data_IF_249802653376
#
_entry.id   IF_249802653376
#
_cell.length_a   1.000
_cell.length_b   1.000
_cell.length_c   1.000
_cell.angle_alpha   90.00
_cell.angle_beta   90.00
_cell.angle_gamma   90.00
#
_symmetry.space_group_name_H-M   'P 1'
#
loop_
_entity.id
_entity.type
_entity.pdbx_description
1 polymer ?
#
# COMPACT_ATOMS: atom_id res chain seq x y z
N UNK A 1 -3.42 12.15 10.44
CA UNK A 1 -2.75 12.47 11.46
C UNK A 1 -1.83 13.64 12.34
N UNK A 2 -2.46 14.80 11.67
CA UNK A 2 -1.86 16.17 11.96
C UNK A 2 -3.27 16.01 13.18
N UNK A 3 -4.63 16.03 12.91
CA UNK A 3 -5.98 16.15 13.26
C UNK A 3 -5.85 15.00 15.01
N UNK A 4 -4.74 14.10 14.30
CA UNK A 4 -5.22 12.71 15.70
C UNK A 4 -3.62 13.35 16.67
N UNK A 5 -3.20 14.73 16.50
CA UNK A 5 -2.28 15.11 17.42
C UNK A 5 -0.60 14.90 17.06
N UNK A 6 -0.18 14.30 15.98
CA UNK A 6 1.13 13.94 15.21
C UNK A 6 1.31 15.76 15.53
N UNK A 7 3.09 15.85 15.82
CA UNK A 7 3.72 16.91 16.58
C UNK A 7 4.12 17.45 14.91
N UNK A 8 4.69 16.43 13.77
CA UNK A 8 4.65 16.69 12.35
C UNK A 8 4.32 15.97 11.68
N UNK A 9 4.02 16.27 10.24
CA UNK A 9 3.27 15.27 9.75
C UNK A 9 4.14 15.57 7.70
N UNK A 10 4.37 15.13 7.41
CA UNK A 10 4.84 15.07 5.91
C UNK A 10 4.35 14.01 5.13
N UNK A 11 4.01 14.65 3.94
CA UNK A 11 3.60 14.05 2.83
C UNK A 11 4.35 13.95 1.07
N UNK A 12 4.37 12.71 1.19
CA UNK A 12 5.16 12.48 0.02
C UNK A 12 4.62 11.96 -1.27
N UNK A 13 4.80 12.36 -2.07
CA UNK A 13 4.63 11.74 -3.83
C UNK A 13 5.25 11.97 -5.14
N UNK A 14 5.15 11.65 -5.72
CA UNK A 14 5.73 11.60 -7.26
C UNK A 14 5.07 12.52 -7.94
N UNK A 15 4.10 12.76 -7.99
CA UNK A 15 3.05 13.26 -8.69
C UNK A 15 2.78 14.49 -8.76
N UNK A 16 3.53 15.98 -8.86
CA UNK A 16 3.03 17.35 -8.99
C UNK A 16 1.26 17.34 -8.86
N UNK A 17 0.79 16.88 -9.63
CA UNK A 17 -0.88 16.89 -9.57
C UNK A 17 -1.76 16.74 -8.16
N UNK A 18 -1.13 15.57 -7.74
CA UNK A 18 -1.23 15.31 -5.86
C UNK A 18 -1.19 16.38 -5.44
N UNK A 19 0.35 16.66 -5.08
CA UNK A 19 1.13 17.47 -4.10
C UNK A 19 -0.06 18.85 -4.22
N UNK A 20 -0.65 19.16 -5.94
CA UNK A 20 -0.92 20.50 -5.95
C UNK A 20 -2.61 20.74 -5.24
N UNK A 21 -3.05 19.51 -4.95
CA UNK A 21 -4.00 19.20 -4.16
C UNK A 21 -4.06 19.09 -3.05
N UNK A 22 -3.06 18.66 -2.61
CA UNK A 22 -2.76 18.09 -1.06
C UNK A 22 -2.61 19.42 -0.71
N UNK A 23 -1.72 20.59 -1.22
CA UNK A 23 -1.32 22.35 -0.93
C UNK A 23 -2.36 22.90 -0.74
N UNK A 24 -3.47 22.51 -1.60
CA UNK A 24 -4.76 23.43 -1.82
C UNK A 24 -5.20 23.07 -0.31
N UNK A 25 -5.94 21.40 -0.09
CA UNK A 25 -6.43 20.97 1.35
C UNK A 25 -5.67 21.84 2.74
N UNK A 26 -4.82 22.03 2.30
CA UNK A 26 -3.63 22.35 2.92
C UNK A 26 -4.02 24.00 3.48
N UNK A 27 -3.81 24.88 2.66
CA UNK A 27 -4.59 25.97 3.04
C UNK A 27 -6.04 26.41 3.40
N UNK A 28 -7.01 25.20 2.95
CA UNK A 28 -8.35 25.24 3.27
C UNK A 28 -8.03 24.98 5.18
N UNK A 29 -7.63 24.32 5.41
CA UNK A 29 -7.60 23.39 6.69
C UNK A 29 -6.54 22.94 7.54
N UNK A 30 -5.16 23.96 7.46
CA UNK A 30 -4.20 24.71 7.88
C UNK A 30 -3.61 23.29 9.11
N UNK A 31 -3.38 22.68 8.39
CA UNK A 31 -2.86 21.59 9.64
C UNK A 31 -1.76 21.39 9.86
N UNK A 32 -0.85 22.17 9.02
CA UNK A 32 0.65 21.96 8.80
C UNK A 32 1.58 20.99 8.89
N UNK A 33 0.58 20.46 7.46
CA UNK A 33 1.40 19.26 6.72
C UNK A 33 2.36 19.69 5.98
N UNK A 34 3.32 19.18 5.94
CA UNK A 34 4.71 19.42 4.96
C UNK A 34 4.60 18.66 3.71
N UNK A 35 4.40 18.90 2.12
CA UNK A 35 4.43 17.93 1.32
C UNK A 35 5.85 18.45 0.39
N UNK A 36 6.33 16.83 0.16
CA UNK A 36 7.37 16.70 -0.44
C UNK A 36 6.93 15.67 -1.51
N UNK A 37 7.66 16.31 -3.22
CA UNK A 37 7.77 15.50 -4.44
C UNK A 37 9.19 14.32 -4.21
N UNK A 38 8.53 13.64 -4.22
CA UNK A 38 9.92 12.43 -4.21
C UNK A 38 9.29 11.04 -4.45
N UNK A 39 9.85 9.95 -4.74
CA UNK A 39 10.22 8.30 -4.88
C UNK A 39 9.90 8.00 -3.52
N UNK A 40 8.84 6.74 -3.16
CA UNK A 40 9.17 5.97 -1.92
C UNK A 40 10.74 5.14 -1.92
N UNK A 41 11.16 5.44 -2.84
CA UNK A 41 12.61 4.46 -3.22
C UNK A 41 13.76 4.63 -2.96
N UNK A 42 13.35 6.32 -2.74
CA UNK A 42 14.56 7.28 -2.32
C UNK A 42 14.09 8.05 -1.71
N UNK A 43 13.85 8.39 -0.17
CA UNK A 43 13.00 9.45 0.80
C UNK A 43 14.28 10.51 0.97
N UNK A 44 14.47 11.63 0.45
CA UNK A 44 14.67 12.82 0.82
C UNK A 44 15.27 13.46 2.37
N UNK A 45 14.71 12.39 3.45
CA UNK A 45 15.34 12.28 4.71
C UNK A 45 16.32 11.64 5.49
N UNK A 46 16.39 12.24 6.89
CA UNK A 46 17.76 11.72 7.40
C UNK A 46 17.22 10.62 7.78
N UNK A 47 18.40 9.96 8.56
CA UNK A 47 18.28 8.61 9.09
C UNK A 47 17.11 8.56 10.61
N UNK A 48 16.17 7.53 10.82
CA UNK A 48 15.57 7.92 12.45
C UNK A 48 14.89 8.98 12.94
N UNK A 49 14.40 9.42 11.55
CA UNK A 49 13.71 10.99 11.67
C UNK A 49 12.39 10.66 11.98
N UNK A 50 11.93 9.38 11.38
CA UNK A 50 10.13 9.60 11.78
C UNK A 50 9.97 8.81 12.92
N UNK A 51 8.48 8.81 13.92
CA UNK A 51 8.22 7.30 14.40
C UNK A 51 7.14 6.63 14.02
N UNK A 52 6.31 7.00 12.94
CA UNK A 52 5.41 6.42 12.13
C UNK A 52 5.44 6.88 10.87
N UNK A 53 5.32 5.51 9.71
CA UNK A 53 5.07 5.99 8.22
C UNK A 53 3.89 5.13 7.81
N UNK A 54 3.47 5.59 7.03
CA UNK A 54 1.90 5.03 6.36
C UNK A 54 2.03 4.79 4.83
N UNK A 55 1.73 3.91 3.88
CA UNK A 55 1.48 3.76 2.94
C UNK A 55 -0.05 3.40 2.79
N UNK A 56 -0.99 3.97 2.59
CA UNK A 56 -2.38 3.21 1.97
C UNK A 56 -2.68 3.50 0.70
N UNK A 57 -2.00 2.54 -0.31
CA UNK A 57 -1.94 2.28 -1.63
C UNK A 57 -0.41 3.00 -1.64
N UNK A 58 -0.23 3.89 -3.09
CA UNK A 58 1.34 4.63 -3.03
C UNK A 58 2.58 3.94 -3.25
N UNK A 59 3.36 3.98 -2.26
CA UNK A 59 4.74 3.17 -2.36
C UNK A 59 4.33 1.37 -2.59
N UNK A 60 3.59 1.19 -1.68
CA UNK A 60 2.97 -0.32 -1.22
C UNK A 60 2.81 -0.81 -2.47
N UNK A 61 2.56 -0.46 -3.59
CA UNK A 61 1.64 -1.25 -4.87
C UNK A 61 3.26 -0.45 -6.06
N UNK A 62 3.12 0.50 -5.83
CA UNK A 62 3.75 1.19 -7.38
C UNK A 62 5.11 1.27 -7.06
N UNK A 63 5.60 1.05 -5.79
CA UNK A 63 7.52 1.26 -5.70
C UNK A 63 7.75 -0.29 -5.81
N UNK A 64 8.88 -0.65 -5.98
CA UNK A 64 9.25 -1.81 -5.41
C UNK A 64 9.62 -2.05 -4.38
N UNK A 65 9.31 -3.08 -3.78
CA UNK A 65 9.20 -3.22 -2.85
C UNK A 65 10.40 -3.35 -1.82
N UNK A 66 11.56 -4.00 -2.47
CA UNK A 66 13.15 -4.17 -2.25
C UNK A 66 13.62 -2.93 -1.90
N UNK A 67 13.35 -1.94 -2.55
CA UNK A 67 13.42 -0.34 -2.88
C UNK A 67 12.90 0.35 -1.34
N UNK A 68 11.73 0.53 -1.44
CA UNK A 68 10.97 1.70 -0.69
C UNK A 68 10.84 1.03 1.07
N UNK A 69 10.95 -0.63 1.25
CA UNK A 69 10.83 -1.17 2.23
C UNK A 69 12.24 -0.83 3.34
N UNK A 70 13.56 -0.66 2.42
CA UNK A 70 14.22 -0.34 2.98
C UNK A 70 14.52 1.30 3.45
N UNK A 71 14.06 1.93 2.72
CA UNK A 71 14.41 3.44 2.68
C UNK A 71 12.90 3.68 4.33
N UNK A 72 12.05 2.72 4.03
CA UNK A 72 11.21 3.21 5.51
C UNK A 72 11.70 2.44 6.42
N UNK A 73 12.53 2.00 6.45
CA UNK A 73 13.45 1.19 7.69
C UNK A 73 14.64 2.02 8.12
N UNK A 74 14.95 3.16 7.06
CA UNK A 74 16.50 3.79 7.46
C UNK A 74 16.01 5.22 8.12
N UNK A 75 14.43 5.74 7.69
CA UNK A 75 13.71 6.95 8.26
C UNK A 75 13.14 6.50 9.55
N UNK A 76 12.52 5.38 9.73
CA UNK A 76 11.98 5.39 10.74
C UNK A 76 13.40 5.10 11.80
N UNK A 77 12.90 5.59 13.14
CA UNK A 77 13.59 5.31 14.88
C UNK A 77 13.56 4.13 15.15
N UNK A 78 14.40 3.23 15.76
CA UNK A 78 13.78 2.10 16.39
C UNK A 78 12.81 2.44 17.03
N UNK A 79 12.21 1.24 17.26
CA UNK A 79 10.45 1.02 17.96
C UNK A 79 9.84 1.88 16.85
N UNK A 80 9.71 2.55 16.02
CA UNK A 80 8.57 3.14 15.26
C UNK A 80 8.30 2.68 14.57
N UNK A 81 7.06 2.45 14.05
CA UNK A 81 5.77 2.08 13.01
C UNK A 81 5.87 2.31 11.73
N UNK A 82 5.52 1.21 10.81
CA UNK A 82 5.02 1.25 9.45
C UNK A 82 4.17 0.37 9.49
N UNK A 83 2.94 1.30 8.65
CA UNK A 83 1.87 0.65 8.34
C UNK A 83 1.80 0.54 6.83
N UNK A 84 0.89 -0.15 6.14
CA UNK A 84 0.92 -0.04 4.86
C UNK A 84 -0.31 -1.26 4.24
N UNK A 85 -1.07 -0.54 3.43
CA UNK A 85 -2.35 -1.47 2.83
C UNK A 85 -1.56 -2.03 1.27
N UNK A 86 -1.71 -3.10 0.98
CA UNK A 86 -2.11 -3.31 -0.28
C UNK A 86 -2.75 -4.27 -0.97
N UNK A 87 -2.93 -4.42 -2.31
CA UNK A 87 -4.41 -5.63 -2.66
C UNK A 87 -3.37 -7.15 -2.49
N UNK A 88 -4.31 -7.71 -1.68
CA UNK A 88 -4.66 -9.55 -1.13
C UNK A 88 -3.93 -9.99 -2.25
N UNK A 89 -2.44 -10.78 -1.77
CA UNK A 89 -2.12 -11.61 -2.87
C UNK A 89 -2.58 -12.95 -3.47
N UNK A 90 -3.63 -12.97 -2.67
CA UNK A 90 -4.80 -14.17 -3.45
C UNK A 90 -5.78 -13.24 -4.41
N UNK A 91 -6.24 -12.50 -4.10
CA UNK A 91 -7.21 -11.62 -4.84
C UNK A 91 -6.22 -11.19 -6.07
N UNK A 92 -5.32 -11.20 -6.09
CA UNK A 92 -4.13 -10.81 -7.76
C UNK A 92 -3.81 -12.41 -8.15
N UNK A 93 -3.97 -13.26 -8.00
CA UNK A 93 -3.82 -14.43 -8.12
C UNK A 93 -5.10 -14.98 -9.23
N UNK A 94 -6.76 -14.18 -8.60
CA UNK A 94 -7.78 -14.02 -9.36
C UNK A 94 -8.44 -13.24 -10.20
N UNK A 95 -7.62 -12.00 -10.16
CA UNK A 95 -7.93 -10.72 -10.97
C UNK A 95 -7.57 -11.08 -12.29
N UNK A 96 -8.34 -10.99 -13.27
CA UNK A 96 -8.52 -11.13 -14.59
C UNK A 96 -7.59 -9.99 -15.44
N UNK A 97 -6.98 -10.16 -16.49
CA UNK A 97 -5.99 -9.46 -17.10
C UNK A 97 -6.74 -8.72 -17.95
N UNK A 98 -8.32 -8.85 -18.57
CA UNK A 98 -9.45 -8.18 -19.08
C UNK A 98 -9.47 -6.73 -19.46
N UNK A 99 -9.32 -6.04 -20.52
CA UNK A 99 -9.14 -4.59 -20.77
C UNK A 99 -10.22 -3.69 -19.98
N UNK A 100 -10.81 -4.07 -18.64
CA UNK A 100 -11.53 -3.27 -18.23
C UNK A 100 -11.17 -3.44 -16.59
N UNK A 101 -10.34 -2.25 -15.73
CA UNK A 101 -10.49 -2.00 -14.95
C UNK A 101 -10.94 -2.44 -13.15
N UNK A 102 -12.28 -2.24 -14.09
CA UNK A 102 -13.23 -2.78 -12.79
C UNK A 102 -14.33 -4.08 -13.26
N UNK A 103 -13.87 -4.91 -13.81
CA UNK A 103 -13.83 -6.26 -14.08
C UNK A 103 -13.72 -7.05 -12.78
N UNK A 104 -14.94 -7.40 -12.40
CA UNK A 104 -15.12 -8.48 -11.04
C UNK A 104 -13.92 -9.72 -10.77
N UNK A 105 -13.19 -9.65 -9.35
CA UNK A 105 -12.22 -10.55 -9.61
C UNK A 105 -12.94 -12.45 -9.50
N UNK A 106 -12.54 -13.01 -10.26
CA UNK A 106 -12.68 -14.28 -10.51
C UNK A 106 -13.02 -15.13 -9.62
N UNK A 107 -13.91 -16.27 -9.74
CA UNK A 107 -13.48 -17.83 -8.76
C UNK A 107 -12.86 -18.76 -8.88
N UNK A 108 -11.33 -18.04 -10.42
CA UNK A 108 -10.68 -18.96 -10.94
C UNK A 108 -9.19 -18.03 -10.06
N UNK A 109 -7.78 -18.97 -10.46
CA UNK A 109 -6.79 -18.64 -10.67
C UNK A 109 -6.34 -18.06 -11.76
N UNK A 110 -5.92 -16.69 -12.78
CA UNK A 110 -5.61 -16.68 -13.56
C UNK A 110 -3.77 -16.35 -13.48
N UNK A 111 -2.95 -16.14 -12.72
CA UNK A 111 -1.65 -16.70 -12.54
C UNK A 111 -1.16 -17.03 -11.31
N UNK A 112 -0.17 -17.47 -11.18
CA UNK A 112 0.70 -18.33 -10.21
C UNK A 112 0.96 -17.16 -9.03
N UNK A 113 0.78 -17.84 -7.41
CA UNK A 113 1.38 -16.89 -6.58
C UNK A 113 2.85 -17.37 -5.97
N UNK A 114 3.50 -18.53 -6.80
CA UNK A 114 4.85 -18.95 -6.31
C UNK A 114 5.46 -17.72 -7.27
N UNK A 115 6.70 -16.85 -6.58
CA UNK A 115 6.96 -15.94 -8.22
C UNK A 115 5.92 -14.77 -8.09
N UNK A 116 4.88 -14.39 -7.63
CA UNK A 116 4.46 -13.35 -7.57
C UNK A 116 5.50 -11.78 -7.19
N UNK A 117 5.83 -11.37 -8.16
CA UNK A 117 6.37 -9.77 -7.81
C UNK A 117 6.27 -8.34 -8.54
N UNK A 118 6.17 -8.25 -9.78
CA UNK A 118 6.07 -7.43 -10.62
C UNK A 118 4.92 -8.20 -12.30
N UNK A 119 3.74 -7.68 -11.75
CA UNK A 119 2.68 -7.58 -12.63
C UNK A 119 2.33 -6.30 -13.25
N UNK A 120 2.74 -6.20 -15.09
CA UNK A 120 2.14 -5.98 -15.60
C UNK A 120 0.97 -5.71 -16.33
N UNK A 121 -0.25 -4.89 -16.07
CA UNK A 121 -1.58 -5.42 -16.04
C UNK A 121 -1.85 -5.11 -17.98
N UNK A 122 -2.84 -6.10 -18.77
CA UNK A 122 -2.75 -5.53 -20.16
C UNK A 122 -3.76 -4.28 -20.37
N UNK A 123 -4.92 -3.80 -19.41
CA UNK A 123 -5.67 -2.06 -19.07
C UNK A 123 -4.80 -1.33 -19.01
N UNK A 124 -3.29 -1.31 -18.50
CA UNK A 124 -2.61 -0.33 -17.88
C UNK A 124 -1.02 -0.79 -18.43
N UNK A 125 -1.10 -0.98 -19.66
CA UNK A 125 0.42 -1.45 -20.21
C UNK A 125 1.51 -0.45 -19.56
N UNK A 126 1.59 0.47 -19.01
CA UNK A 126 2.55 1.92 -18.55
C UNK A 126 2.22 1.48 -17.17
N UNK A 127 1.49 1.07 -16.27
CA UNK A 127 1.90 0.70 -15.20
C UNK A 127 2.53 -0.47 -14.74
N UNK A 128 3.41 -0.53 -13.47
CA UNK A 128 3.63 -1.86 -13.13
C UNK A 128 3.06 -1.51 -11.43
N UNK A 129 2.81 -2.77 -10.49
CA UNK A 129 2.24 -2.85 -9.55
C UNK A 129 3.22 -4.11 -8.94
N UNK A 130 3.18 -4.02 -7.97
CA UNK A 130 4.50 -5.31 -7.37
C UNK A 130 3.54 -5.78 -5.87
N UNK A 131 3.89 -6.93 -5.91
CA UNK A 131 2.49 -8.46 -4.96
C UNK A 131 3.90 -9.06 -5.01
N UNK A 132 3.87 -9.34 -3.42
CA UNK A 132 4.68 -10.24 -3.26
C UNK A 132 3.69 -11.34 -2.13
N UNK A 133 4.10 -12.79 -2.48
CA UNK A 133 3.11 -13.95 -1.66
C UNK A 133 3.53 -13.28 0.25
N UNK A 134 3.14 -13.42 0.87
CA UNK A 134 2.91 -12.99 2.44
C UNK A 134 4.02 -13.87 2.93
N UNK A 135 4.51 -14.88 3.00
CA UNK A 135 5.94 -15.16 3.21
C UNK A 135 7.36 -14.48 2.81
N UNK A 136 6.98 -14.14 1.65
CA UNK A 136 8.18 -12.88 1.29
C UNK A 136 8.09 -11.72 1.60
N UNK A 137 6.80 -11.66 1.70
CA UNK A 137 6.72 -10.22 2.89
C UNK A 137 7.44 -10.05 4.14
N UNK A 138 7.15 -10.92 4.69
CA UNK A 138 7.75 -10.97 5.85
C UNK A 138 9.08 -11.51 5.94
N UNK A 139 9.86 -11.97 5.26
CA UNK A 139 10.82 -12.28 4.84
C UNK A 139 12.00 -11.08 4.33
N UNK A 140 10.97 -10.25 3.99
CA UNK A 140 11.79 -8.50 3.64
C UNK A 140 11.45 -7.81 4.45
N UNK A 141 10.56 -7.75 5.42
CA UNK A 141 10.54 -6.97 6.42
C UNK A 141 11.03 -7.58 7.41
N UNK A 142 11.49 -8.98 8.01
CA UNK A 142 12.43 -9.47 8.69
C UNK A 142 13.86 -8.92 8.31
N UNK A 143 14.32 -8.91 6.82
CA UNK A 143 15.57 -8.82 6.47
C UNK A 143 16.19 -7.07 6.75
N UNK A 144 15.05 -6.44 6.63
CA UNK A 144 15.29 -4.95 7.12
C UNK A 144 14.96 -4.85 8.11
N UNK A 145 15.23 -5.66 9.23
CA UNK A 145 14.79 -5.42 10.81
C UNK A 145 13.19 -4.47 11.10
N UNK A 146 12.20 -5.22 10.65
CA UNK A 146 10.88 -5.25 11.18
C UNK A 146 10.43 -6.31 11.96
N UNK A 147 9.68 -6.24 12.89
CA UNK A 147 8.77 -7.33 13.65
C UNK A 147 7.18 -6.96 13.35
N UNK A 148 6.66 -8.56 13.11
CA UNK A 148 5.57 -8.38 12.00
C UNK A 148 4.65 -8.39 12.96
N UNK A 149 3.62 -7.11 13.37
CA UNK A 149 3.07 -7.21 14.72
C UNK A 149 1.69 -8.06 14.21
N UNK A 150 1.27 -7.34 13.05
CA UNK A 150 -0.48 -7.28 12.43
C UNK A 150 -0.34 -7.94 11.23
N UNK A 151 -0.81 -8.93 10.54
CA UNK A 151 -1.54 -9.19 9.26
C UNK A 151 -2.69 -8.89 9.21
N UNK A 152 -3.61 -7.71 8.91
CA UNK A 152 -5.20 -8.01 8.23
C UNK A 152 -5.41 -7.87 6.77
N UNK A 153 -6.36 -8.94 6.84
CA UNK A 153 -7.21 -9.80 5.57
C UNK A 153 -8.48 -8.98 5.36
N UNK A 154 -8.64 -8.23 4.61
CA UNK A 154 -9.96 -7.09 4.48
C UNK A 154 -11.03 -8.10 3.56
N UNK A 155 -11.87 -8.61 3.54
CA UNK A 155 -13.25 -8.54 3.38
C UNK A 155 -14.65 -7.69 3.78
N UNK A 156 -15.99 -7.77 3.06
CA UNK A 156 -17.28 -6.88 3.41
C UNK A 156 -17.86 -7.87 4.09
N UNK A 157 -18.31 -7.16 5.35
CA UNK A 157 -19.46 -8.26 6.30
C UNK A 157 -20.58 -8.90 5.34
N UNK A 158 -20.78 -9.74 5.71
CA UNK A 158 -22.35 -11.01 4.71
C UNK A 158 -23.37 -9.98 4.33
N UNK A 159 -23.53 -9.14 4.93
CA UNK A 159 -24.79 -8.22 4.81
C UNK A 159 -25.07 -7.42 4.22
N UNK A 160 -23.77 -7.15 3.02
CA UNK A 160 -23.36 -6.29 2.23
C UNK A 160 -24.39 -6.72 0.88
N UNK A 161 -24.73 -6.32 0.09
CA UNK A 161 -25.22 -6.77 -0.74
C UNK A 161 -25.04 -6.22 -2.17
N UNK A 162 -24.31 -4.77 -2.04
CA UNK A 162 -23.86 -4.26 -3.23
C UNK A 162 -22.57 -3.61 -2.93
N UNK A 163 -21.62 -3.31 -3.53
CA UNK A 163 -20.48 -2.58 -4.00
C UNK A 163 -20.14 -1.42 -4.47
N UNK A 164 -19.47 -0.51 -4.11
CA UNK A 164 -18.93 0.57 -5.16
C UNK A 164 -17.90 0.62 -6.01
N UNK A 165 -17.45 -0.58 -5.84
CA UNK A 165 -16.10 -1.02 -6.33
C UNK A 165 -16.49 -2.31 -7.31
N UNK A 166 -16.71 -2.27 -8.78
CA UNK A 166 -17.00 -3.22 -9.57
C UNK A 166 -16.08 -4.85 -9.26
N UNK A 167 -14.67 -4.35 -9.45
CA UNK A 167 -13.71 -5.52 -8.95
C UNK A 167 -13.32 -6.21 -7.81
N UNK A 168 -14.32 -5.48 -6.87
CA UNK A 168 -14.58 -6.28 -5.41
C UNK A 168 -16.27 -6.32 -4.89
N UNK A 169 -16.99 -6.67 -5.78
CA UNK A 169 -18.35 -6.49 -5.52
C UNK A 169 -18.89 -7.46 -4.61
N UNK A 170 -19.82 -7.34 -4.23
CA UNK A 170 -20.71 -8.00 -2.94
C UNK A 170 -20.27 -10.00 -2.93
N UNK A 171 -20.10 -10.19 -4.06
CA UNK A 171 -20.06 -12.10 -4.45
C UNK A 171 -18.79 -12.50 -3.96
N UNK A 172 -17.55 -11.24 -4.24
CA UNK A 172 -16.11 -11.72 -3.85
C UNK A 172 -15.79 -11.42 -2.32
N UNK A 173 -16.01 -10.47 -2.02
CA UNK A 173 -15.27 -9.27 -0.62
C UNK A 173 -16.66 -10.23 -0.04
N UNK A 174 -17.62 -10.53 0.30
CA UNK A 174 -18.24 -11.51 1.47
C UNK A 174 -17.54 -12.70 1.75
N UNK A 175 -16.78 -13.41 0.83
CA UNK A 175 -16.07 -14.19 1.06
C UNK A 175 -14.20 -14.75 0.90
N UNK A 176 -13.66 -13.53 -0.09
CA UNK A 176 -12.57 -13.54 0.16
C UNK A 176 -12.11 -12.06 0.52
N UNK A 177 -11.01 -12.76 0.95
CA UNK A 177 -10.11 -11.06 0.69
C UNK A 177 -10.24 -10.46 -0.49
N UNK A 178 -9.74 -8.56 -0.64
CA UNK A 178 -9.31 -8.11 -1.75
C UNK A 178 -8.36 -7.06 -1.21
N UNK A 179 -8.00 -6.71 -0.11
CA UNK A 179 -6.53 -6.18 0.47
C UNK A 179 -6.33 -6.96 1.63
N UNK A 180 -4.84 -6.14 2.26
CA UNK A 180 -4.43 -5.80 3.43
C UNK A 180 -3.83 -5.06 3.78
N UNK A 181 -3.67 -4.82 4.77
CA UNK A 181 -2.84 -4.08 6.23
C UNK A 181 -1.81 -5.04 6.58
N UNK A 182 -0.30 -4.33 6.70
CA UNK A 182 0.66 -4.90 7.30
C UNK A 182 1.16 -3.84 8.64
N UNK A 183 1.26 -4.44 9.70
CA UNK A 183 1.41 -3.37 10.78
C UNK A 183 3.14 -3.81 10.93
N UNK A 184 4.09 -3.35 11.10
CA UNK A 184 5.57 -3.51 11.69
C UNK A 184 6.20 -2.64 12.16
N UNK A 185 6.88 -3.31 13.07
CA UNK A 185 7.62 -2.75 14.36
C UNK A 185 9.18 -2.55 13.74
N UNK A 186 9.88 -0.86 13.62
CA UNK A 186 10.91 -1.50 13.51
C UNK A 186 12.22 -1.51 15.15
N UNK A 187 12.94 -2.93 14.27
CA UNK A 187 13.81 -3.01 15.86
C UNK A 187 14.80 -2.33 16.09
#
# INVERSE_FOLDING_TARGET
MARRGAKSVVGIDPTPNQLATAKRLEAEYNLGVNFVEGFGETLPFADACFDFAISEYGASLWADPYQWVPEAARVLRPGGSLVFMTNHAFAICCLPDEEDENAPIAEKLQRPYLGLYQNQWEFSSNEVEFHLPHGDWIALLRANRFDVERLLELGAPETVSDSNYGWADASWATKWPSEEVWCARRL
#
